data_IF_253574276441
#
_entry.id   IF_253574276441
#
_cell.length_a   1.000
_cell.length_b   1.000
_cell.length_c   1.000
_cell.angle_alpha   90.00
_cell.angle_beta   90.00
_cell.angle_gamma   90.00
#
_symmetry.space_group_name_H-M   'P 1'
#
loop_
_entity.id
_entity.type
_entity.pdbx_description
1 polymer ?
#
# COMPACT_ATOMS: atom_id res chain seq x y z
N UNK A 1 -11.37 55.02 32.41
CA UNK A 1 -10.65 54.63 31.00
C UNK A 1 -9.72 54.48 30.47
N UNK A 2 -9.24 52.93 31.59
CA UNK A 2 -7.44 52.87 31.63
C UNK A 2 -7.58 51.39 31.78
N UNK A 3 -8.00 50.37 31.35
CA UNK A 3 -7.54 48.77 31.65
C UNK A 3 -8.36 47.47 30.63
N UNK A 4 -8.03 48.39 28.81
CA UNK A 4 -8.56 47.44 28.33
C UNK A 4 -6.71 47.12 27.38
N UNK A 5 -5.66 47.91 27.66
CA UNK A 5 -4.54 47.93 26.80
C UNK A 5 -3.68 46.59 27.33
N UNK A 6 -3.73 45.70 28.35
CA UNK A 6 -2.64 44.86 28.61
C UNK A 6 -3.08 43.67 28.11
N UNK A 7 -4.45 43.24 27.71
CA UNK A 7 -4.61 42.04 26.98
C UNK A 7 -4.26 41.91 25.68
N UNK A 8 -4.09 42.88 25.08
CA UNK A 8 -3.52 42.80 23.25
C UNK A 8 -1.97 42.45 23.15
N UNK A 9 -1.47 42.51 24.65
CA UNK A 9 0.13 42.04 24.13
C UNK A 9 0.33 40.76 24.26
N UNK A 10 -0.38 39.53 25.16
CA UNK A 10 -0.47 38.45 25.30
C UNK A 10 -0.75 37.47 24.67
N UNK A 11 -1.90 38.56 23.53
CA UNK A 11 -2.32 37.89 22.65
C UNK A 11 -1.31 37.84 20.95
N UNK A 12 -0.52 38.50 20.98
CA UNK A 12 0.57 39.00 19.70
C UNK A 12 1.59 38.01 20.20
N UNK A 13 1.95 37.47 21.50
CA UNK A 13 3.31 36.68 21.36
C UNK A 13 2.95 35.09 21.01
N UNK A 14 1.52 34.80 20.96
CA UNK A 14 1.62 33.01 20.51
C UNK A 14 1.35 32.98 19.13
N UNK A 15 1.86 33.73 18.18
CA UNK A 15 1.46 33.55 16.66
C UNK A 15 3.00 33.14 16.48
N UNK A 16 4.31 32.87 16.82
CA UNK A 16 5.88 32.57 16.17
C UNK A 16 6.24 31.26 16.56
N UNK A 17 6.51 30.80 15.78
CA UNK A 17 7.36 29.01 15.95
C UNK A 17 6.39 27.93 15.47
N UNK A 18 5.60 28.23 14.92
CA UNK A 18 4.78 26.67 14.49
C UNK A 18 5.14 26.77 12.95
N UNK A 19 6.19 27.91 12.14
CA UNK A 19 6.94 27.48 11.01
C UNK A 19 8.04 26.32 10.97
N UNK A 20 8.15 25.19 10.11
CA UNK A 20 8.73 24.32 10.20
C UNK A 20 10.50 24.79 9.30
N UNK A 21 11.37 24.59 10.48
CA UNK A 21 11.95 25.54 9.87
C UNK A 21 13.57 24.54 8.66
N UNK A 22 12.56 23.55 8.32
CA UNK A 22 12.69 22.90 6.72
C UNK A 22 11.67 21.95 6.13
N UNK A 23 11.65 22.54 5.16
CA UNK A 23 10.62 21.16 4.67
C UNK A 23 10.43 19.77 4.67
N UNK A 24 11.69 19.25 4.69
CA UNK A 24 11.71 17.69 5.49
C UNK A 24 11.53 18.02 6.77
N UNK A 25 11.75 18.59 7.81
CA UNK A 25 11.20 18.73 9.06
C UNK A 25 9.54 18.45 9.08
N UNK A 26 8.95 19.56 8.27
CA UNK A 26 7.37 19.47 8.02
C UNK A 26 6.72 18.23 7.39
N UNK A 27 7.41 17.79 6.54
CA UNK A 27 7.02 16.44 5.82
C UNK A 27 7.25 15.36 7.21
N UNK A 28 8.23 15.09 7.66
CA UNK A 28 8.59 14.18 8.54
C UNK A 28 7.60 14.23 9.59
N UNK A 29 7.21 15.56 10.49
CA UNK A 29 6.08 15.87 11.09
C UNK A 29 4.90 15.33 10.51
N UNK A 30 4.77 15.42 9.35
CA UNK A 30 3.86 15.32 8.78
C UNK A 30 3.67 13.99 8.59
N UNK A 31 4.11 13.11 8.51
CA UNK A 31 4.21 11.47 8.30
C UNK A 31 3.94 11.00 9.65
N UNK A 32 4.91 11.22 10.70
CA UNK A 32 4.51 10.36 11.79
C UNK A 32 3.54 10.71 12.28
N UNK A 33 2.61 12.00 12.01
CA UNK A 33 1.20 12.00 12.58
C UNK A 33 0.20 11.17 11.96
N UNK A 34 0.30 11.03 10.60
CA UNK A 34 -0.51 9.56 10.00
C UNK A 34 -0.05 8.32 10.50
N UNK A 35 1.27 7.77 10.76
CA UNK A 35 1.65 6.94 10.88
C UNK A 35 1.21 6.32 12.33
N UNK A 36 0.94 7.66 13.73
CA UNK A 36 0.75 7.37 14.56
C UNK A 36 -1.29 7.26 14.68
N UNK A 37 -1.24 7.83 13.85
CA UNK A 37 -3.20 8.03 13.61
C UNK A 37 -3.32 6.20 12.92
N UNK A 38 -2.71 5.45 12.02
CA UNK A 38 -2.89 4.73 11.65
C UNK A 38 -2.44 3.44 12.30
N UNK A 39 -1.80 3.55 13.34
CA UNK A 39 -1.09 2.85 14.55
C UNK A 39 -2.35 2.70 15.74
N UNK A 40 -3.10 3.76 15.92
CA UNK A 40 -4.43 3.56 17.02
C UNK A 40 -5.06 3.28 16.76
N UNK A 41 -5.81 3.04 15.47
CA UNK A 41 -6.92 2.28 15.24
C UNK A 41 -6.72 0.84 15.02
N UNK A 42 -7.33 -0.39 15.16
CA UNK A 42 -6.71 -1.67 15.30
C UNK A 42 -7.46 -1.91 13.80
N UNK A 43 -9.03 -1.17 12.90
CA UNK A 43 -9.64 -1.91 12.03
C UNK A 43 -8.34 -1.06 10.95
N UNK A 44 -8.11 -0.05 11.21
CA UNK A 44 -7.36 0.45 10.30
C UNK A 44 -5.64 -0.06 9.76
N UNK A 45 -5.00 -0.51 10.92
CA UNK A 45 -3.89 -1.79 11.09
C UNK A 45 -4.35 -2.63 9.94
N UNK A 46 -5.24 -3.19 10.43
CA UNK A 46 -5.75 -4.36 9.85
C UNK A 46 -6.13 -4.39 8.75
N UNK A 47 -6.58 -3.52 7.84
CA UNK A 47 -6.65 -2.87 6.78
C UNK A 47 -5.45 -2.65 5.97
N UNK A 48 -4.66 -1.44 6.67
CA UNK A 48 -2.75 -1.13 6.41
C UNK A 48 -2.11 -2.61 6.26
N UNK A 49 -2.16 -3.71 6.79
CA UNK A 49 -1.83 -4.52 6.94
C UNK A 49 -1.66 -6.03 5.73
N UNK A 50 -2.94 -6.01 5.33
CA UNK A 50 -3.86 -6.50 3.80
C UNK A 50 -3.20 -5.77 3.16
N UNK A 51 -3.67 -4.64 3.12
CA UNK A 51 -3.02 -4.15 1.97
C UNK A 51 -1.69 -4.41 1.40
N UNK A 52 -0.72 -3.86 2.74
CA UNK A 52 0.94 -4.41 2.58
C UNK A 52 1.19 -5.92 2.06
N UNK A 53 0.61 -6.70 2.93
CA UNK A 53 0.71 -8.20 1.77
C UNK A 53 0.08 -8.49 0.10
N UNK A 54 -0.70 -7.66 0.17
CA UNK A 54 -0.94 -7.88 -1.49
C UNK A 54 0.46 -6.99 -2.34
N UNK A 55 0.60 -6.20 -1.76
CA UNK A 55 2.00 -5.30 -2.32
C UNK A 55 2.80 -6.03 -2.38
N UNK A 56 3.34 -6.89 -1.33
CA UNK A 56 4.32 -7.71 -0.94
C UNK A 56 4.33 -8.98 -2.72
N UNK A 57 3.22 -9.65 -2.19
CA UNK A 57 2.39 -10.59 -3.21
C UNK A 57 2.84 -10.14 -4.64
N UNK A 58 2.21 -9.37 -4.77
CA UNK A 58 2.46 -8.54 -6.06
C UNK A 58 3.94 -8.23 -6.48
N UNK A 59 4.69 -7.87 -5.69
CA UNK A 59 6.05 -7.38 -6.02
C UNK A 59 7.06 -9.14 -6.11
N UNK A 60 6.72 -10.26 -5.39
CA UNK A 60 7.07 -11.01 -5.75
C UNK A 60 6.32 -12.35 -6.65
N UNK A 61 5.06 -11.63 -6.90
CA UNK A 61 4.74 -12.35 -8.15
C UNK A 61 5.31 -13.05 -9.31
N UNK A 62 6.61 -12.13 -9.69
CA UNK A 62 7.55 -12.40 -11.19
C UNK A 62 8.37 -13.86 -10.60
N UNK A 63 8.60 -14.06 -9.37
CA UNK A 63 8.93 -15.00 -8.66
C UNK A 63 8.86 -16.48 -8.18
N UNK A 64 7.04 -16.17 -8.08
CA UNK A 64 5.83 -16.79 -7.85
C UNK A 64 5.27 -17.36 -9.59
N UNK A 65 5.38 -16.77 -10.30
CA UNK A 65 5.06 -17.20 -11.48
C UNK A 65 5.79 -17.81 -12.33
N UNK A 66 5.82 -19.13 -12.20
CA UNK A 66 7.13 -20.00 -12.59
C UNK A 66 6.49 -19.77 -14.63
N UNK A 67 4.68 -19.58 -14.90
CA UNK A 67 4.38 -19.27 -16.38
C UNK A 67 3.75 -18.03 -15.99
N UNK A 68 4.10 -17.42 -18.01
CA UNK A 68 4.01 -16.16 -17.91
C UNK A 68 2.43 -16.42 -18.33
N UNK A 69 1.22 -15.22 -17.59
CA UNK A 69 -0.45 -15.53 -17.95
C UNK A 69 -0.91 -15.16 -19.05
N UNK A 70 0.38 -14.21 -19.78
CA UNK A 70 0.04 -13.73 -20.98
C UNK A 70 0.66 -14.62 -22.46
N UNK A 71 1.19 -15.60 -22.35
CA UNK A 71 2.06 -16.28 -22.90
C UNK A 71 0.64 -17.68 -23.11
N UNK A 72 0.06 -17.58 -24.68
CA UNK A 72 -1.04 -18.20 -24.93
C UNK A 72 -0.01 -19.20 -25.88
N UNK A 73 -0.01 -20.41 -25.47
CA UNK A 73 0.92 -21.64 -25.97
C UNK A 73 -0.15 -22.91 -27.14
N UNK A 74 -1.12 -22.14 -27.65
CA UNK A 74 -1.87 -22.94 -28.37
C UNK A 74 -1.14 -24.87 -28.95
N UNK A 75 -0.18 -24.91 -29.20
CA UNK A 75 0.41 -26.04 -29.14
C UNK A 75 0.31 -27.29 -28.38
N UNK A 76 -0.23 -26.41 -27.23
CA UNK A 76 -0.59 -27.17 -25.94
C UNK A 76 -2.22 -27.25 -25.48
N UNK A 77 -3.05 -26.67 -26.65
CA UNK A 77 -4.36 -26.74 -26.52
C UNK A 77 -4.95 -27.68 -26.25
N UNK A 78 -5.94 -28.06 -25.19
CA UNK A 78 -6.66 -29.34 -24.89
C UNK A 78 -5.70 -30.84 -24.95
N UNK A 79 -4.61 -30.60 -24.15
CA UNK A 79 -3.98 -31.86 -24.07
C UNK A 79 -4.76 -32.62 -22.43
N UNK A 80 -5.16 -33.70 -22.95
CA UNK A 80 -5.31 -34.52 -21.80
C UNK A 80 -4.85 -34.78 -20.43
N UNK A 81 -5.40 -34.97 -19.64
CA UNK A 81 -4.61 -34.66 -18.07
C UNK A 81 -3.27 -36.17 -17.92
N UNK A 82 -2.64 -35.66 -17.39
CA UNK A 82 -1.04 -36.28 -17.62
C UNK A 82 -0.05 -35.53 -16.18
N UNK A 83 1.18 -36.25 -16.21
CA UNK A 83 2.31 -35.64 -15.39
C UNK A 83 2.51 -34.14 -15.36
N UNK A 84 2.61 -33.70 -16.73
CA UNK A 84 3.03 -32.06 -16.93
C UNK A 84 1.52 -31.63 -16.72
N UNK A 85 0.57 -31.86 -16.94
CA UNK A 85 -0.82 -30.85 -16.87
C UNK A 85 -2.16 -31.71 -16.08
N UNK A 86 -2.23 -31.79 -14.55
CA UNK A 86 -2.82 -32.98 -13.60
C UNK A 86 -4.18 -32.89 -13.96
N UNK A 87 -4.65 -31.57 -14.59
CA UNK A 87 -6.32 -31.93 -14.77
C UNK A 87 -6.18 -31.01 -16.98
N UNK A 88 -5.23 -31.32 -17.27
CA UNK A 88 -4.89 -31.15 -18.28
C UNK A 88 -5.24 -29.59 -19.06
N UNK A 89 -5.20 -28.98 -20.14
CA UNK A 89 -5.11 -27.75 -20.66
C UNK A 89 -6.22 -27.18 -21.37
N UNK A 90 -6.70 -26.29 -21.13
CA UNK A 90 -7.74 -25.03 -21.84
C UNK A 90 -7.40 -25.13 -23.29
N UNK A 91 -8.11 -24.39 -23.85
CA UNK A 91 -8.63 -24.29 -25.60
C UNK A 91 -7.34 -23.38 -25.63
N UNK A 92 -6.27 -22.55 -24.97
CA UNK A 92 -5.73 -22.01 -25.38
C UNK A 92 -4.22 -21.94 -24.56
N UNK A 93 -4.33 -23.59 -24.15
CA UNK A 93 -3.08 -24.40 -23.33
C UNK A 93 -2.29 -24.01 -22.36
N UNK A 94 -3.59 -23.20 -21.24
CA UNK A 94 -3.07 -23.15 -20.24
C UNK A 94 -3.67 -24.13 -19.14
N UNK A 95 -2.99 -24.46 -18.28
CA UNK A 95 -3.20 -25.79 -17.02
C UNK A 95 -4.75 -25.13 -16.50
N UNK A 96 -5.42 -26.13 -16.50
CA UNK A 96 -6.43 -26.08 -15.73
C UNK A 96 -6.17 -25.53 -14.12
N UNK A 97 -4.98 -26.81 -13.97
CA UNK A 97 -5.66 -26.12 -12.34
C UNK A 97 -4.73 -24.86 -11.79
N UNK A 98 -3.93 -24.39 -12.65
CA UNK A 98 -3.54 -22.91 -12.25
C UNK A 98 -4.41 -21.88 -12.52
N UNK A 99 -5.34 -21.63 -12.32
CA UNK A 99 -6.69 -20.99 -12.51
C UNK A 99 -7.07 -20.06 -11.02
#
# INVERSE_FOLDING_TARGET
>A
MIANMSSSETAAKRQTDNTPASSLDAFYKSSLRVLRHLLRNPMTLAGTLVALLLVVVAAFAPWIATHDPVVQNLANALQAPGAAHWFGTDEYGRDIFSR
#
